data_IF_305852985946
#
_entry.id   IF_305852985946
#
_cell.length_a   1.000
_cell.length_b   1.000
_cell.length_c   1.000
_cell.angle_alpha   90.00
_cell.angle_beta   90.00
_cell.angle_gamma   90.00
#
_symmetry.space_group_name_H-M   'P 1'
#
loop_
_entity.id
_entity.type
_entity.pdbx_description
1 polymer ?
#
# COMPACT_ATOMS: atom_id res chain seq x y z
N UNK A 1 -35.33 44.51 12.84
CA UNK A 1 -35.38 43.17 12.91
C UNK A 1 -34.94 42.58 12.05
N UNK A 2 -33.59 42.54 11.69
CA UNK A 2 -33.45 41.81 10.01
C UNK A 2 -33.21 40.52 10.42
N UNK A 3 -33.59 39.09 9.32
CA UNK A 3 -33.30 37.94 9.14
C UNK A 3 -31.74 38.14 9.34
N UNK A 4 -31.56 36.32 9.97
CA UNK A 4 -30.56 35.87 9.84
C UNK A 4 -30.06 35.65 8.47
N UNK A 5 -28.94 35.63 7.65
CA UNK A 5 -28.31 35.38 6.27
C UNK A 5 -27.82 34.60 6.75
N UNK A 6 -28.40 33.29 5.62
CA UNK A 6 -28.02 31.70 5.22
C UNK A 6 -26.63 31.57 4.60
N UNK A 7 -25.71 31.16 5.66
CA UNK A 7 -24.35 30.62 5.57
C UNK A 7 -24.70 29.74 4.78
N UNK A 8 -24.00 30.10 3.57
CA UNK A 8 -23.49 28.83 2.26
C UNK A 8 -22.56 28.19 2.93
N UNK A 9 -22.43 27.01 3.24
CA UNK A 9 -21.58 26.08 3.19
C UNK A 9 -21.25 25.59 1.90
N UNK A 10 -19.64 26.09 1.89
CA UNK A 10 -18.90 25.88 0.92
C UNK A 10 -18.78 24.51 0.63
N UNK A 11 -19.15 23.98 -0.08
CA UNK A 11 -19.16 22.22 -0.63
C UNK A 11 -17.56 22.40 -1.22
N UNK A 12 -16.50 22.92 -1.18
CA UNK A 12 -15.02 22.28 -1.48
C UNK A 12 -15.06 20.53 -1.67
N UNK A 13 -16.00 20.71 -3.20
CA UNK A 13 -16.08 19.67 -3.70
C UNK A 13 -14.27 18.65 -3.70
N UNK A 14 -14.59 17.55 -2.73
CA UNK A 14 -13.47 16.80 -2.24
C UNK A 14 -12.55 16.26 -3.85
N UNK A 15 -11.17 16.78 -3.74
CA UNK A 15 -10.10 16.82 -4.45
C UNK A 15 -9.81 15.84 -4.93
N UNK A 16 -9.85 15.56 -6.50
CA UNK A 16 -9.91 13.99 -7.35
C UNK A 16 -8.64 13.77 -7.83
N UNK A 17 -7.39 14.25 -6.68
CA UNK A 17 -6.00 14.25 -7.17
C UNK A 17 -5.42 13.02 -7.60
N UNK A 18 -6.50 11.68 -7.03
CA UNK A 18 -6.18 10.91 -8.05
C UNK A 18 -7.12 10.43 -9.35
N UNK A 19 -7.70 11.29 -9.79
CA UNK A 19 -8.54 11.09 -10.98
C UNK A 19 -7.65 10.39 -12.31
N UNK A 20 -8.08 8.96 -12.83
CA UNK A 20 -7.23 8.19 -13.37
C UNK A 20 -6.29 7.77 -12.86
N UNK A 21 -5.59 7.47 -11.83
CA UNK A 21 -4.69 6.83 -11.51
C UNK A 21 -5.53 5.76 -11.14
N UNK A 22 -4.45 4.15 -11.34
CA UNK A 22 -5.00 2.62 -11.18
C UNK A 22 -3.91 3.05 -10.23
N UNK A 23 -4.45 2.33 -8.74
CA UNK A 23 -4.00 1.71 -7.68
C UNK A 23 -3.94 0.53 -7.57
N UNK A 24 -3.44 -0.35 -7.38
CA UNK A 24 -3.04 -1.81 -6.79
C UNK A 24 -3.20 -1.77 -5.42
N UNK A 25 -4.04 -2.60 -4.76
CA UNK A 25 -4.17 -2.96 -3.26
C UNK A 25 -3.56 -4.92 -3.30
N UNK A 26 -2.79 -4.87 -2.70
CA UNK A 26 -2.01 -6.41 -2.50
C UNK A 26 -2.96 -7.25 -0.90
N UNK A 27 -3.47 -6.24 -0.25
CA UNK A 27 -3.91 -6.49 1.21
C UNK A 27 -5.45 -7.23 0.67
N UNK A 28 -5.44 -8.11 1.67
CA UNK A 28 -6.49 -9.32 2.02
C UNK A 28 -7.26 -7.93 3.13
N UNK A 29 -7.05 -8.20 3.90
CA UNK A 29 -7.93 -7.14 5.35
C UNK A 29 -7.45 -5.90 4.87
N UNK A 30 -9.07 -4.79 5.75
CA UNK A 30 -9.07 -3.74 5.14
C UNK A 30 -9.05 -3.12 4.10
N UNK A 31 -8.69 -3.78 3.29
CA UNK A 31 -8.72 -4.00 1.52
C UNK A 31 -10.09 -2.75 1.09
N UNK A 32 -11.21 -3.02 2.24
CA UNK A 32 -12.54 -2.07 1.13
C UNK A 32 -12.31 -0.72 1.63
N UNK A 33 -11.47 -0.59 3.28
CA UNK A 33 -11.46 0.68 4.01
C UNK A 33 -10.57 1.30 2.66
N UNK A 34 -9.21 0.87 2.33
CA UNK A 34 -8.21 1.66 1.32
C UNK A 34 -9.02 1.60 -0.09
N UNK A 35 -9.64 0.85 -0.50
CA UNK A 35 -10.43 1.33 -1.47
C UNK A 35 -11.33 2.00 -1.63
N UNK A 36 -12.20 2.61 -0.65
CA UNK A 36 -13.26 3.70 -0.31
C UNK A 36 -12.00 4.81 -0.36
N UNK A 37 -11.37 4.95 0.32
CA UNK A 37 -10.50 5.86 0.77
C UNK A 37 -9.89 6.69 -0.17
N UNK A 38 -9.16 5.89 -1.62
CA UNK A 38 -8.76 5.79 -2.64
C UNK A 38 -9.49 6.06 -3.85
N UNK A 39 -10.59 5.38 -4.11
CA UNK A 39 -11.71 6.22 -4.70
C UNK A 39 -12.17 7.42 -4.51
N UNK A 40 -12.57 7.75 -3.33
CA UNK A 40 -12.85 9.34 -2.77
C UNK A 40 -12.02 10.25 -3.38
N UNK A 41 -10.80 9.91 -3.43
CA UNK A 41 -9.44 10.89 -4.26
C UNK A 41 -10.07 10.54 -5.63
N UNK A 42 -10.74 9.67 -6.50
CA UNK A 42 -10.54 9.84 -7.88
C UNK A 42 -9.62 8.88 -8.64
N UNK A 43 -9.31 7.54 -7.79
CA UNK A 43 -8.64 6.57 -8.17
C UNK A 43 -9.14 5.57 -8.62
N UNK A 44 -8.87 4.75 -9.56
CA UNK A 44 -9.45 3.30 -9.97
C UNK A 44 -8.55 2.17 -9.10
N UNK A 45 -9.01 1.97 -8.21
CA UNK A 45 -8.56 0.41 -7.70
C UNK A 45 -8.49 -1.06 -8.12
N UNK A 46 -7.69 -1.78 -8.39
CA UNK A 46 -7.86 -2.73 -8.80
C UNK A 46 -7.67 -3.22 -7.47
N UNK A 47 -7.75 -4.76 -6.54
CA UNK A 47 -7.86 -5.41 -5.52
C UNK A 47 -7.34 -7.00 -6.25
N UNK A 48 -6.29 -7.31 -5.54
CA UNK A 48 -5.49 -8.74 -5.86
C UNK A 48 -4.94 -9.22 -4.53
N UNK A 49 -5.17 -9.89 -3.68
CA UNK A 49 -4.69 -10.39 -2.48
C UNK A 49 -3.65 -11.19 -2.87
N UNK A 50 -2.48 -10.80 -1.94
CA UNK A 50 -1.12 -11.86 -2.43
C UNK A 50 -0.90 -12.75 -1.47
N UNK A 51 -1.81 -12.71 0.00
CA UNK A 51 -2.02 -13.86 0.81
C UNK A 51 -3.61 -13.74 1.31
N UNK A 52 -3.92 -14.75 1.12
CA UNK A 52 -4.91 -14.82 2.28
C UNK A 52 -4.76 -14.90 3.72
N UNK A 53 -5.66 -14.64 4.82
CA UNK A 53 -5.77 -15.20 5.89
C UNK A 53 -6.50 -16.29 7.01
N UNK A 54 -5.61 -17.53 6.76
CA UNK A 54 -6.22 -18.57 7.84
C UNK A 54 -6.16 -18.19 9.26
N UNK A 55 -7.66 -18.07 9.87
CA UNK A 55 -7.88 -17.74 11.24
C UNK A 55 -7.94 -19.12 12.20
N UNK A 56 -7.09 -18.95 12.81
CA UNK A 56 -7.13 -20.20 14.11
C UNK A 56 -8.35 -20.35 14.79
N UNK A 57 -9.52 -20.07 14.46
CA UNK A 57 -10.71 -20.02 15.26
C UNK A 57 -10.85 -22.00 14.95
N UNK A 58 -10.44 -21.90 16.43
CA UNK A 58 -11.12 -23.75 16.40
C UNK A 58 -9.38 -24.38 16.62
N UNK A 59 -8.78 -24.13 16.33
CA UNK A 59 -7.36 -24.93 16.59
C UNK A 59 -7.18 -25.87 18.39
N UNK A 60 -7.70 -26.64 18.52
CA UNK A 60 -7.00 -27.44 19.86
C UNK A 60 -6.00 -27.08 20.65
N UNK A 61 -4.84 -27.13 19.50
CA UNK A 61 -3.33 -26.85 19.62
C UNK A 61 -3.27 -25.29 20.24
N UNK A 62 -4.11 -24.38 20.01
CA UNK A 62 -4.12 -22.65 20.24
C UNK A 62 -4.45 -23.16 21.81
N UNK A 63 -5.63 -23.74 21.94
CA UNK A 63 -6.32 -24.01 23.65
C UNK A 63 -5.53 -24.83 24.55
N UNK A 64 -4.94 -26.05 23.92
CA UNK A 64 -4.25 -26.60 24.73
C UNK A 64 -3.13 -25.84 25.14
N UNK A 65 -2.19 -25.05 24.20
CA UNK A 65 -0.97 -24.59 24.48
C UNK A 65 -1.41 -23.40 25.49
N UNK A 66 -2.76 -22.81 25.09
CA UNK A 66 -2.84 -21.78 26.34
C UNK A 66 -3.78 -22.53 28.06
N UNK A 67 -3.81 -23.57 27.44
CA UNK A 67 -4.44 -24.08 29.27
C UNK A 67 -3.10 -24.50 29.96
N UNK A 68 -2.08 -24.99 28.85
CA UNK A 68 -0.55 -25.33 29.46
C UNK A 68 -0.31 -24.28 29.90
N UNK A 69 -0.18 -22.93 29.62
CA UNK A 69 0.63 -21.80 29.55
C UNK A 69 -0.59 -21.05 31.06
N UNK A 70 -1.62 -21.42 31.13
CA UNK A 70 -2.13 -21.05 32.25
C UNK A 70 -1.71 -22.06 33.41
N UNK A 71 -1.56 -23.14 33.30
CA UNK A 71 -0.94 -24.32 34.18
C UNK A 71 0.37 -24.02 35.13
N UNK A 72 0.93 -23.21 34.15
CA UNK A 72 2.82 -23.11 34.13
C UNK A 72 3.11 -21.53 33.68
N UNK A 73 2.80 -20.74 33.82
CA UNK A 73 2.72 -19.34 34.03
C UNK A 73 3.91 -18.91 32.99
N UNK A 74 4.27 -18.13 32.33
CA UNK A 74 5.53 -17.66 31.80
C UNK A 74 5.99 -16.85 32.70
N UNK A 75 7.41 -16.47 32.75
CA UNK A 75 8.18 -15.28 33.47
C UNK A 75 8.23 -14.35 32.56
N UNK A 76 8.18 -14.57 31.03
CA UNK A 76 7.89 -13.30 30.15
C UNK A 76 7.62 -13.89 28.85
N UNK A 77 6.29 -12.69 28.64
CA UNK A 77 5.46 -12.92 27.86
C UNK A 77 5.79 -11.55 26.58
N UNK A 78 6.01 -12.21 25.47
CA UNK A 78 6.49 -11.22 24.07
C UNK A 78 5.28 -11.30 23.01
N UNK A 79 4.51 -9.96 23.26
CA UNK A 79 3.56 -10.11 22.21
C UNK A 79 4.13 -9.18 20.73
N UNK A 80 4.20 -9.90 19.74
CA UNK A 80 4.55 -9.45 18.43
C UNK A 80 3.18 -8.34 17.76
N UNK A 81 2.09 -8.92 17.80
CA UNK A 81 1.45 -8.13 17.08
C UNK A 81 -0.72 -8.01 18.10
N UNK A 82 -0.69 -6.15 18.16
CA UNK A 82 -2.18 -6.54 18.84
C UNK A 82 -3.53 -7.19 18.11
N UNK A 83 -3.15 -7.84 16.78
CA UNK A 83 -3.95 -8.61 16.14
C UNK A 83 -3.70 -10.36 16.68
N UNK A 84 -2.54 -10.50 16.87
CA UNK A 84 -1.98 -12.04 17.23
C UNK A 84 -2.49 -12.22 18.48
N UNK A 85 -2.34 -10.92 19.46
CA UNK A 85 -2.67 -10.85 20.94
C UNK A 85 -4.47 -11.06 21.16
N UNK A 86 -5.08 -9.63 20.66
CA UNK A 86 -6.31 -10.15 20.52
C UNK A 86 -7.05 -11.58 20.15
N UNK A 87 -6.94 -12.03 19.26
CA UNK A 87 -6.70 -13.02 18.57
C UNK A 87 -6.75 -14.38 19.64
N UNK A 88 -5.87 -13.85 20.67
CA UNK A 88 -5.58 -15.21 21.45
C UNK A 88 -6.10 -14.92 22.98
N UNK A 89 -6.51 -13.52 22.86
CA UNK A 89 -7.40 -13.41 24.51
C UNK A 89 -9.30 -14.19 23.39
N UNK A 90 -9.57 -14.03 22.45
CA UNK A 90 -10.61 -14.20 21.71
C UNK A 90 -10.70 -15.70 21.88
N UNK A 91 -9.85 -16.58 21.26
CA UNK A 91 -9.67 -18.00 21.44
C UNK A 91 -9.76 -18.08 22.47
N UNK A 92 -9.49 -17.72 23.45
CA UNK A 92 -9.39 -18.13 24.98
C UNK A 92 -10.87 -17.82 25.72
N UNK A 93 -11.66 -17.24 25.25
CA UNK A 93 -12.69 -16.37 25.50
C UNK A 93 -13.58 -17.57 25.09
N UNK A 94 -13.94 -17.98 23.93
CA UNK A 94 -14.45 -18.69 22.98
C UNK A 94 -14.10 -20.17 23.89
N UNK A 95 -13.16 -20.54 24.84
CA UNK A 95 -13.00 -22.01 25.78
C UNK A 95 -12.87 -21.73 26.93
N UNK A 96 -13.44 -20.73 27.18
CA UNK A 96 -13.80 -20.22 28.97
C UNK A 96 -12.64 -20.00 29.74
N UNK A 97 -11.59 -19.63 28.63
CA UNK A 97 -10.21 -19.74 29.63
C UNK A 97 -9.11 -18.38 29.54
N UNK A 98 -10.50 -16.80 29.35
CA UNK A 98 -10.25 -15.58 29.08
C UNK A 98 -9.58 -14.78 30.43
N UNK A 99 -10.63 -15.55 31.44
CA UNK A 99 -9.90 -14.38 32.91
C UNK A 99 -8.38 -15.40 33.45
N UNK A 100 -8.69 -17.33 33.48
CA UNK A 100 -7.25 -17.42 34.31
C UNK A 100 -6.21 -16.68 32.90
N UNK A 101 -6.47 -16.96 31.80
CA UNK A 101 -5.50 -16.53 30.90
C UNK A 101 -4.61 -14.51 31.67
N UNK A 102 -5.88 -14.23 31.21
CA UNK A 102 -5.50 -12.50 31.81
C UNK A 102 -4.71 -12.53 33.24
N UNK A 103 -5.36 -13.68 34.15
CA UNK A 103 -4.05 -13.26 35.64
C UNK A 103 -3.29 -14.11 35.42
N UNK A 104 -3.28 -15.27 34.39
CA UNK A 104 -1.63 -15.67 34.38
C UNK A 104 -0.67 -14.89 33.84
N UNK A 105 -1.00 -14.13 32.71
CA UNK A 105 -0.19 -13.05 32.11
C UNK A 105 0.12 -11.47 33.28
N UNK A 106 -0.81 -11.57 34.11
CA UNK A 106 -0.20 -10.67 34.79
C UNK A 106 0.77 -10.80 36.11
N UNK A 107 1.00 -12.04 36.34
CA UNK A 107 1.87 -12.24 36.76
C UNK A 107 3.56 -12.33 36.08
N UNK A 108 3.25 -12.21 34.63
CA UNK A 108 4.37 -12.46 34.03
C UNK A 108 4.94 -11.26 33.44
N UNK A 109 6.32 -11.04 32.89
CA UNK A 109 6.77 -9.72 32.56
C UNK A 109 6.39 -9.66 31.08
N UNK A 110 5.60 -8.89 30.51
CA UNK A 110 4.94 -8.14 29.28
C UNK A 110 5.71 -7.65 28.37
N UNK A 111 6.36 -8.29 26.90
CA UNK A 111 6.95 -7.16 25.92
C UNK A 111 6.40 -6.82 25.07
N UNK A 112 5.99 -5.61 24.68
CA UNK A 112 5.44 -5.42 23.02
C UNK A 112 6.17 -5.24 22.40
N UNK A 113 6.22 -5.20 20.73
CA UNK A 113 6.82 -5.06 19.79
C UNK A 113 6.28 -4.09 19.43
N UNK A 114 5.37 -3.22 20.05
CA UNK A 114 5.07 -1.42 19.57
C UNK A 114 3.94 -1.36 19.78
N UNK A 115 3.76 -0.23 19.06
CA UNK A 115 1.86 0.66 20.14
C UNK A 115 1.15 -0.60 19.17
N UNK A 116 0.76 -1.07 18.82
CA UNK A 116 -0.69 -1.99 18.27
C UNK A 116 -0.40 -2.89 19.36
N UNK A 117 0.76 -3.73 19.73
CA UNK A 117 0.79 -4.98 20.95
C UNK A 117 0.06 -3.95 22.13
N UNK A 118 1.08 -3.25 21.99
CA UNK A 118 0.76 -2.21 23.49
C UNK A 118 -0.62 -2.01 23.69
N UNK A 119 -1.03 -1.29 22.44
CA UNK A 119 -3.07 -1.01 22.53
C UNK A 119 -4.14 -2.46 23.16
N UNK A 120 -3.43 -3.57 22.44
CA UNK A 120 -4.00 -4.84 22.79
C UNK A 120 -3.80 -5.20 23.99
N UNK A 121 -3.02 -5.34 24.14
CA UNK A 121 -2.35 -5.67 26.10
C UNK A 121 -3.09 -4.61 27.15
N UNK A 122 -3.36 -3.61 26.66
CA UNK A 122 -4.15 -2.53 27.22
C UNK A 122 -5.41 -2.43 27.15
N UNK A 123 -6.23 -2.63 26.00
CA UNK A 123 -7.67 -3.06 25.71
C UNK A 123 -8.07 -4.59 26.66
N UNK A 124 -7.22 -5.56 26.95
CA UNK A 124 -7.18 -6.42 27.90
C UNK A 124 -6.65 -6.46 29.41
N UNK A 125 -6.96 -5.45 29.71
CA UNK A 125 -6.55 -4.94 31.11
C UNK A 125 -5.07 -4.96 31.62
N UNK A 126 -4.54 -5.59 30.60
CA UNK A 126 -3.08 -5.49 30.90
C UNK A 126 -2.29 -4.24 30.46
N UNK A 127 -0.67 -3.96 31.88
CA UNK A 127 0.30 -3.25 31.42
C UNK A 127 1.62 -3.89 30.95
N UNK A 128 2.18 -3.39 29.51
CA UNK A 128 3.37 -4.04 28.83
C UNK A 128 4.08 -3.16 30.04
N UNK A 129 5.22 -4.08 30.59
CA UNK A 129 6.36 -3.47 31.32
C UNK A 129 7.53 -2.74 29.99
N UNK A 130 7.58 -3.24 28.67
CA UNK A 130 8.37 -2.71 27.92
C UNK A 130 7.62 -2.04 26.50
N UNK A 131 8.16 -1.26 25.87
CA UNK A 131 7.46 -1.55 24.33
C UNK A 131 8.42 -1.48 22.93
N UNK A 132 8.73 -1.47 22.23
CA UNK A 132 9.95 -1.58 21.46
C UNK A 132 9.27 -0.38 20.44
N UNK A 133 10.89 0.66 20.25
CA UNK A 133 11.07 1.75 19.65
C UNK A 133 10.31 1.59 18.24
N UNK A 134 10.98 0.60 18.00
CA UNK A 134 11.57 0.49 16.25
C UNK A 134 10.46 -0.31 15.50
N UNK A 135 10.10 -0.78 16.22
CA UNK A 135 8.48 -1.84 16.01
C UNK A 135 8.92 -3.10 15.49
N UNK A 136 10.21 -3.60 16.06
CA UNK A 136 10.82 -4.51 15.39
C UNK A 136 11.57 -6.00 16.11
N UNK A 137 10.97 -7.02 15.87
CA UNK A 137 11.58 -8.02 16.93
C UNK A 137 12.74 -8.20 16.80
N UNK A 138 13.96 -7.33 16.42
CA UNK A 138 15.16 -7.88 16.29
C UNK A 138 15.38 -6.91 17.71
N UNK A 139 15.23 -5.59 18.19
CA UNK A 139 14.61 -4.97 19.08
C UNK A 139 14.90 -5.30 20.29
N UNK A 140 13.15 -6.33 20.10
CA UNK A 140 13.11 -7.38 21.00
C UNK A 140 13.76 -8.40 21.78
N UNK A 141 14.57 -8.71 20.74
CA UNK A 141 15.31 -10.14 20.67
C UNK A 141 16.70 -9.83 21.78
N UNK A 142 17.36 -8.24 21.00
CA UNK A 142 18.36 -7.54 21.25
C UNK A 142 18.23 -7.37 23.25
N UNK A 143 17.06 -6.78 23.81
CA UNK A 143 17.01 -6.50 24.88
C UNK A 143 16.82 -7.54 25.96
N UNK A 144 16.00 -8.18 25.37
CA UNK A 144 16.09 -9.72 26.00
C UNK A 144 17.31 -10.55 26.39
N UNK A 145 18.38 -10.49 25.41
CA UNK A 145 19.02 -11.18 25.46
C UNK A 145 20.33 -10.28 26.47
N UNK A 146 20.55 -9.07 26.57
CA UNK A 146 20.89 -8.19 26.75
C UNK A 146 20.97 -8.58 28.60
N UNK A 147 19.84 -8.54 28.94
CA UNK A 147 19.13 -8.60 30.44
C UNK A 147 19.30 -10.44 30.87
N UNK A 148 19.40 -11.04 29.90
CA UNK A 148 19.80 -12.38 30.46
C UNK A 148 18.48 -13.01 30.13
N UNK A 149 18.15 -14.58 29.82
CA UNK A 149 17.22 -15.26 29.52
C UNK A 149 17.92 -16.55 29.94
N UNK A 150 18.46 -16.75 30.49
CA UNK A 150 19.29 -18.16 30.86
C UNK A 150 18.17 -18.76 32.18
N UNK A 151 17.54 -20.03 31.23
CA UNK A 151 16.86 -20.80 32.03
C UNK A 151 14.80 -20.04 32.45
N UNK A 152 14.77 -19.40 31.96
CA UNK A 152 13.49 -18.39 32.01
C UNK A 152 12.62 -19.34 30.81
N UNK A 153 11.38 -19.41 31.25
CA UNK A 153 9.72 -19.38 30.43
C UNK A 153 9.46 -18.49 29.81
N UNK A 154 9.72 -18.19 28.37
CA UNK A 154 9.11 -17.37 27.42
C UNK A 154 8.38 -17.57 26.51
N UNK A 155 6.82 -17.04 27.01
CA UNK A 155 5.88 -17.09 25.86
C UNK A 155 6.19 -16.11 24.95
N UNK A 156 5.88 -16.71 24.17
CA UNK A 156 6.14 -16.09 22.23
C UNK A 156 4.68 -15.87 21.00
N UNK A 157 4.04 -14.45 21.68
CA UNK A 157 2.85 -14.63 20.60
C UNK A 157 3.27 -14.03 19.15
N UNK A 158 3.47 -15.12 18.22
CA UNK A 158 3.73 -14.52 17.27
C UNK A 158 2.77 -14.23 15.97
N UNK A 159 3.05 -13.42 15.38
CA UNK A 159 2.51 -12.88 13.99
C UNK A 159 2.33 -14.13 12.91
N UNK A 160 1.07 -14.21 11.76
CA UNK A 160 0.65 -15.18 11.06
C UNK A 160 1.75 -15.62 10.23
N UNK A 161 2.93 -15.24 9.86
CA UNK A 161 4.13 -15.74 9.26
C UNK A 161 5.15 -16.41 10.25
N UNK A 162 5.20 -16.63 11.70
CA UNK A 162 5.56 -17.48 12.68
C UNK A 162 6.72 -16.78 12.96
N UNK A 163 7.50 -17.60 13.77
CA UNK A 163 8.33 -16.76 14.60
C UNK A 163 9.70 -16.10 13.88
N UNK A 164 10.09 -14.66 13.60
CA UNK A 164 11.01 -13.96 13.60
C UNK A 164 12.11 -14.13 13.54
N UNK A 165 12.44 -15.29 14.32
CA UNK A 165 13.88 -15.96 14.67
C UNK A 165 13.65 -15.65 16.16
N UNK A 166 12.48 -14.94 16.99
CA UNK A 166 13.22 -15.08 18.37
C UNK A 166 13.17 -16.28 19.04
N UNK A 167 12.39 -17.27 18.98
CA UNK A 167 11.95 -18.37 19.55
C UNK A 167 13.73 -19.22 19.43
N UNK A 168 14.47 -18.83 18.23
CA UNK A 168 15.77 -19.82 18.00
C UNK A 168 16.87 -18.97 18.56
N UNK A 169 16.75 -17.87 18.81
CA UNK A 169 17.79 -17.02 19.51
C UNK A 169 17.36 -16.80 21.01
N UNK A 170 16.43 -16.95 21.63
CA UNK A 170 15.82 -17.28 23.27
C UNK A 170 16.39 -18.86 23.37
N UNK A 171 16.15 -19.92 22.58
CA UNK A 171 16.59 -21.12 22.73
C UNK A 171 18.34 -21.46 22.80
N UNK A 172 18.55 -20.68 21.73
CA UNK A 172 20.39 -20.92 21.81
C UNK A 172 20.90 -19.62 23.32
N UNK A 173 20.01 -18.92 23.74
CA UNK A 173 20.69 -18.36 24.99
C UNK A 173 19.87 -19.09 26.41
N UNK A 174 19.50 -20.58 26.04
CA UNK A 174 19.34 -20.86 27.37
C UNK A 174 17.59 -21.14 27.82
N UNK A 175 16.77 -20.43 27.06
CA UNK A 175 15.75 -19.55 27.35
C UNK A 175 14.68 -21.20 27.07
N UNK A 176 13.85 -21.42 28.27
CA UNK A 176 12.49 -22.27 27.74
C UNK A 176 11.54 -21.96 26.44
N UNK A 177 11.36 -22.17 25.47
CA UNK A 177 10.23 -20.65 24.72
C UNK A 177 9.16 -22.12 24.24
N UNK A 178 8.04 -21.24 24.57
CA UNK A 178 6.42 -21.73 24.16
C UNK A 178 5.78 -20.73 22.93
N UNK A 179 6.00 -21.03 21.72
CA UNK A 179 5.03 -20.69 20.76
C UNK A 179 3.81 -20.64 20.45
N UNK A 180 3.18 -19.14 20.16
CA UNK A 180 1.81 -18.96 20.22
C UNK A 180 1.79 -18.06 18.93
N UNK A 181 1.07 -19.15 17.92
CA UNK A 181 0.93 -18.78 16.52
C UNK A 181 -0.65 -18.79 16.13
N UNK A 182 -1.25 -17.47 16.27
CA UNK A 182 -3.05 -17.32 16.61
C UNK A 182 -3.70 -17.19 15.07
N UNK A 183 -2.64 -17.12 13.69
CA UNK A 183 -3.64 -17.50 12.46
C UNK A 183 -2.26 -17.46 11.44
N UNK A 184 -2.38 -17.83 10.50
CA UNK A 184 -1.28 -18.03 9.64
C UNK A 184 -1.93 -17.82 8.17
N UNK A 185 -0.91 -16.88 7.30
CA UNK A 185 -0.97 -16.74 6.38
C UNK A 185 -1.39 -17.63 5.48
N UNK A 186 -1.98 -17.90 4.26
CA UNK A 186 -2.54 -18.83 3.72
C UNK A 186 -2.01 -18.61 2.17
N UNK A 187 -2.58 -19.52 1.47
CA UNK A 187 -2.27 -19.14 -0.05
C UNK A 187 -2.69 -17.45 -0.53
N UNK A 188 -2.57 -16.66 -1.77
CA UNK A 188 -3.69 -15.75 -2.40
C UNK A 188 -5.17 -15.99 -2.18
N UNK A 189 -6.18 -15.99 -1.89
CA UNK A 189 -7.70 -16.32 -2.65
C UNK A 189 -8.14 -16.29 -3.72
N UNK A 190 -7.35 -15.55 -4.61
CA UNK A 190 -7.65 -15.52 -5.83
C UNK A 190 -6.28 -15.53 -6.63
N UNK A 191 -5.51 -16.53 -7.11
CA UNK A 191 -3.93 -16.91 -7.43
C UNK A 191 -4.09 -16.13 -9.17
N UNK A 192 -4.82 -16.35 -10.00
CA UNK A 192 -5.23 -15.62 -10.99
C UNK A 192 -4.91 -14.56 -11.00
N UNK A 193 -5.68 -13.54 -9.98
CA UNK A 193 -6.00 -12.18 -10.02
C UNK A 193 -4.43 -11.49 -9.25
N UNK A 194 -3.81 -12.71 -9.19
CA UNK A 194 -2.34 -12.44 -8.54
C UNK A 194 -1.16 -12.38 -9.35
N UNK A 195 -1.59 -13.34 -10.44
CA UNK A 195 -0.48 -13.22 -11.41
C UNK A 195 -0.85 -11.99 -12.53
N UNK A 196 -2.45 -12.05 -12.87
CA UNK A 196 -3.00 -10.66 -13.45
C UNK A 196 -2.30 -9.80 -12.64
N UNK A 197 -2.30 -9.54 -11.83
CA UNK A 197 -1.78 -7.86 -11.12
C UNK A 197 -0.80 -7.92 -11.47
N UNK A 198 0.38 -8.72 -11.60
CA UNK A 198 2.12 -8.39 -11.80
C UNK A 198 2.35 -8.40 -13.05
N UNK A 199 1.43 -8.52 -13.71
CA UNK A 199 1.66 -8.74 -15.63
C UNK A 199 0.75 -7.62 -15.72
N UNK A 200 -0.06 -6.89 -14.81
CA UNK A 200 -0.87 -5.43 -15.31
C UNK A 200 0.11 -4.63 -14.88
N UNK A 201 1.31 -4.57 -14.19
CA UNK A 201 1.81 -3.42 -13.73
C UNK A 201 3.30 -3.52 -14.48
N UNK A 202 3.50 -4.78 -14.81
CA UNK A 202 4.55 -4.83 -15.84
C UNK A 202 3.96 -4.71 -17.33
N UNK A 203 2.80 -4.53 -17.29
CA UNK A 203 2.50 -4.00 -18.91
C UNK A 203 2.52 -2.77 -18.79
N UNK A 204 1.73 -1.96 -17.51
CA UNK A 204 1.60 -0.67 -17.97
C UNK A 204 0.07 0.38 -17.20
N UNK A 205 -0.65 -0.66 -16.35
CA UNK A 205 -2.12 -0.77 -16.17
C UNK A 205 -2.25 -0.22 -14.92
N UNK A 206 -1.05 -0.24 -14.09
CA UNK A 206 -1.46 0.21 -12.73
C UNK A 206 -0.31 1.21 -12.63
N UNK A 207 -0.82 2.67 -11.88
CA UNK A 207 -0.10 3.46 -11.12
C UNK A 207 0.94 3.57 -10.19
N UNK A 208 0.36 2.96 -9.49
CA UNK A 208 0.83 2.70 -7.46
C UNK A 208 0.42 1.35 -7.05
N UNK A 209 1.36 0.72 -6.44
CA UNK A 209 1.19 -0.70 -5.57
C UNK A 209 1.15 -0.07 -4.13
N UNK A 210 -0.21 -0.65 -3.42
CA UNK A 210 0.13 -0.32 -1.99
C UNK A 210 0.29 -1.60 -1.29
N UNK A 211 1.09 -1.83 -0.37
CA UNK A 211 1.61 -2.80 0.66
C UNK A 211 1.13 -2.54 2.16
N UNK A 212 0.58 -3.44 2.88
CA UNK A 212 0.28 -3.27 4.07
C UNK A 212 0.93 -4.50 5.10
N UNK A 213 1.99 -5.03 4.63
CA UNK A 213 2.23 -6.61 5.39
C UNK A 213 3.71 -6.58 4.23
N UNK A 214 4.87 -7.04 5.22
CA UNK A 214 6.21 -7.53 4.37
C UNK A 214 5.49 -8.88 3.83
N UNK A 215 5.18 -9.99 4.37
CA UNK A 215 4.87 -11.20 3.87
C UNK A 215 3.91 -10.75 2.56
N UNK A 216 2.95 -9.95 2.52
CA UNK A 216 2.50 -9.64 0.83
C UNK A 216 2.74 -9.14 -0.09
N UNK A 217 3.81 -8.24 0.22
CA UNK A 217 4.76 -7.67 -0.38
C UNK A 217 5.63 -9.01 -1.02
N UNK A 218 6.75 -9.43 0.05
CA UNK A 218 7.34 -10.73 -0.85
C UNK A 218 6.13 -11.69 -1.41
N UNK A 219 5.52 -12.08 -1.41
CA UNK A 219 4.28 -12.97 -1.90
C UNK A 219 4.19 -12.15 -3.61
N UNK A 220 4.15 -10.73 -3.12
CA UNK A 220 3.66 -10.64 -4.38
C UNK A 220 4.85 -10.18 -4.97
N UNK A 221 6.50 -10.19 -4.59
CA UNK A 221 7.70 -10.10 -5.50
C UNK A 221 7.62 -11.53 -6.23
N UNK A 222 7.25 -12.61 -5.09
CA UNK A 222 7.39 -14.30 -5.82
C UNK A 222 6.69 -14.32 -7.04
N UNK A 223 5.34 -14.00 -6.65
CA UNK A 223 4.61 -14.19 -8.17
C UNK A 223 5.25 -13.31 -9.44
N UNK A 224 5.47 -12.15 -9.15
CA UNK A 224 6.13 -11.62 -10.00
C UNK A 224 7.54 -12.68 -10.88
N UNK A 225 8.64 -12.97 -9.82
CA UNK A 225 9.47 -14.14 -10.83
C UNK A 225 8.86 -15.35 -11.19
N UNK A 226 7.63 -15.75 -10.52
CA UNK A 226 6.82 -16.97 -11.18
C UNK A 226 6.33 -16.78 -12.37
N UNK A 227 5.74 -15.42 -12.86
CA UNK A 227 5.18 -15.09 -14.17
C UNK A 227 6.49 -14.31 -15.38
N UNK A 228 7.69 -14.10 -14.56
CA UNK A 228 8.47 -14.12 -15.45
C UNK A 228 8.84 -12.51 -16.09
N UNK A 229 7.98 -11.56 -14.92
CA UNK A 229 8.00 -9.68 -15.52
C UNK A 229 8.57 -9.05 -14.47
N UNK A 230 9.43 -9.61 -13.66
CA UNK A 230 10.29 -9.16 -12.07
C UNK A 230 10.62 -7.63 -13.00
N UNK A 231 11.78 -8.13 -14.05
CA UNK A 231 12.38 -7.01 -14.31
C UNK A 231 12.04 -5.62 -14.74
N UNK A 232 10.69 -6.07 -15.84
CA UNK A 232 10.01 -5.08 -16.63
C UNK A 232 9.21 -4.72 -14.85
N UNK A 233 8.96 -5.06 -14.02
CA UNK A 233 8.23 -4.07 -12.58
C UNK A 233 9.30 -3.13 -12.23
N UNK A 234 10.72 -3.71 -12.00
CA UNK A 234 12.10 -3.14 -11.52
C UNK A 234 11.93 -2.04 -12.80
N UNK A 235 12.32 -2.31 -13.66
CA UNK A 235 12.88 -0.64 -14.87
C UNK A 235 11.55 -0.05 -14.57
N UNK A 236 10.29 -0.23 -14.57
CA UNK A 236 8.80 0.22 -14.04
C UNK A 236 9.51 1.44 -13.10
N UNK A 237 10.10 0.94 -11.93
CA UNK A 237 10.14 1.27 -10.92
C UNK A 237 10.93 2.33 -10.82
N UNK A 238 12.25 2.10 -11.45
CA UNK A 238 13.56 2.98 -11.68
C UNK A 238 13.18 4.18 -12.48
N UNK A 239 12.22 4.16 -13.45
CA UNK A 239 11.75 5.52 -14.34
C UNK A 239 10.68 5.98 -13.53
N UNK A 240 10.88 5.78 -12.32
CA UNK A 240 9.39 6.58 -12.21
C UNK A 240 8.13 6.23 -12.27
N UNK A 241 7.78 4.95 -12.83
CA UNK A 241 6.65 4.97 -13.52
C UNK A 241 5.69 3.81 -12.81
N UNK A 242 6.16 3.36 -11.93
CA UNK A 242 4.87 3.18 -10.78
C UNK A 242 5.49 3.38 -9.73
N UNK A 243 4.76 3.78 -8.99
CA UNK A 243 5.18 3.83 -7.16
C UNK A 243 4.74 2.80 -6.39
N UNK A 244 5.86 2.43 -5.53
CA UNK A 244 5.71 1.27 -4.22
C UNK A 244 5.24 1.90 -3.30
N UNK A 245 4.06 1.90 -2.51
CA UNK A 245 3.93 2.39 -1.14
C UNK A 245 4.21 1.68 0.18
N UNK A 246 4.88 1.61 0.60
CA UNK A 246 4.65 0.23 1.96
C UNK A 246 4.20 1.37 3.27
N UNK A 247 3.64 0.47 3.94
CA UNK A 247 2.48 1.29 4.88
C UNK A 247 3.66 1.08 5.99
N UNK A 248 5.03 0.83 6.15
CA UNK A 248 6.19 1.30 7.51
C UNK A 248 7.10 0.40 7.16
N UNK A 249 8.48 0.53 7.35
CA UNK A 249 9.43 0.24 7.12
C UNK A 249 9.71 -1.08 7.39
N UNK A 250 8.98 -1.87 8.22
CA UNK A 250 8.87 -3.51 7.94
C UNK A 250 8.44 -3.76 6.91
N UNK A 251 7.48 -3.47 6.43
CA UNK A 251 6.47 -3.80 5.12
C UNK A 251 7.26 -3.65 3.82
N UNK A 252 8.29 -2.21 4.06
CA UNK A 252 9.14 -2.14 3.04
C UNK A 252 10.23 -3.00 2.78
N UNK A 253 11.36 -3.66 3.67
CA UNK A 253 12.17 -4.07 3.53
C UNK A 253 12.30 -5.29 2.33
N UNK A 254 11.33 -6.23 1.73
CA UNK A 254 11.28 -7.14 0.73
C UNK A 254 11.23 -6.35 -0.13
N UNK A 255 10.83 -5.18 -0.64
CA UNK A 255 10.81 -4.67 -1.71
C UNK A 255 12.76 -4.23 -1.92
N UNK A 256 13.13 -3.45 -0.57
CA UNK A 256 14.30 -2.91 -0.62
C UNK A 256 15.46 -3.87 -0.90
N UNK A 257 15.26 -4.83 -0.34
CA UNK A 257 15.80 -6.32 -0.65
C UNK A 257 16.21 -6.54 -2.10
N UNK A 258 14.99 -6.18 -2.88
CA UNK A 258 15.25 -6.29 -4.13
C UNK A 258 15.54 -5.20 -5.22
N UNK A 259 16.26 -4.28 -4.39
CA UNK A 259 16.64 -2.53 -5.06
C UNK A 259 15.53 -1.75 -5.42
N UNK A 260 14.38 -2.51 -5.11
CA UNK A 260 13.07 -1.16 -4.89
C UNK A 260 13.40 -0.05 -3.98
N UNK A 261 12.51 1.36 -4.88
CA UNK A 261 12.73 2.32 -3.78
C UNK A 261 11.16 2.39 -3.30
N UNK A 262 10.57 1.98 -2.05
CA UNK A 262 9.40 2.24 -1.50
C UNK A 262 9.26 3.77 -1.26
N UNK A 263 7.77 4.30 -1.33
CA UNK A 263 7.69 4.98 -0.03
C UNK A 263 7.19 4.91 1.15
N UNK A 264 7.45 5.48 2.17
CA UNK A 264 6.97 5.14 3.49
C UNK A 264 6.41 6.16 4.40
N UNK A 265 5.10 6.28 4.92
CA UNK A 265 4.65 7.61 5.65
C UNK A 265 5.35 7.42 6.91
N UNK A 266 5.71 8.95 7.80
CA UNK A 266 5.98 8.74 9.14
C UNK A 266 5.62 7.85 10.11
N UNK A 267 4.06 7.54 9.80
CA UNK A 267 3.18 6.97 10.71
C UNK A 267 2.90 5.58 10.23
N UNK A 268 2.85 4.41 10.38
CA UNK A 268 2.25 3.15 10.24
C UNK A 268 0.75 3.07 10.25
N UNK A 269 0.40 3.70 9.14
CA UNK A 269 -1.51 3.52 9.80
C UNK A 269 -1.90 3.70 8.21
N UNK A 270 -3.21 3.54 7.85
CA UNK A 270 -3.88 3.09 6.59
C UNK A 270 -4.27 4.64 5.83
N UNK A 271 -4.27 5.31 6.81
CA UNK A 271 -4.68 6.64 6.16
C UNK A 271 -3.41 7.73 5.85
N UNK A 272 -2.44 7.66 7.04
CA UNK A 272 -1.19 8.36 6.24
C UNK A 272 -0.28 7.64 4.98
N UNK A 273 -0.20 6.34 4.85
CA UNK A 273 -0.49 6.07 3.44
C UNK A 273 -1.40 6.30 2.24
N UNK A 274 -2.66 6.21 2.25
CA UNK A 274 -3.41 7.56 1.45
C UNK A 274 -3.22 8.25 0.99
N UNK A 275 -2.98 9.36 2.32
CA UNK A 275 -1.99 11.00 2.52
C UNK A 275 -1.13 10.47 1.36
N UNK A 276 0.05 9.90 1.60
CA UNK A 276 1.67 9.48 0.93
C UNK A 276 1.48 9.24 -0.59
N UNK A 277 0.73 8.85 -1.28
CA UNK A 277 -0.60 8.26 -2.43
C UNK A 277 -0.70 9.85 -3.06
N UNK A 278 -1.32 10.45 -2.17
CA UNK A 278 -2.40 11.69 -2.76
C UNK A 278 -1.58 12.69 -2.94
N UNK A 279 -0.62 12.37 -2.24
CA UNK A 279 0.38 13.97 -2.17
C UNK A 279 1.96 13.57 -3.01
N UNK A 280 2.18 12.31 -3.66
CA UNK A 280 3.13 11.97 -4.44
C UNK A 280 2.11 12.34 -5.76
N UNK A 281 1.27 11.97 -5.95
CA UNK A 281 0.68 12.40 -7.19
C UNK A 281 0.05 13.97 -7.39
N UNK A 282 -0.41 14.35 -6.21
CA UNK A 282 -0.67 15.82 -5.78
C UNK A 282 0.38 16.74 -6.16
N UNK A 283 1.79 16.63 -6.02
CA UNK A 283 2.79 17.21 -6.38
C UNK A 283 3.66 17.21 -7.84
N UNK A 284 2.24 16.20 -8.68
CA UNK A 284 2.34 16.28 -9.97
C UNK A 284 2.73 17.96 -10.42
N UNK A 285 3.18 18.63 -11.24
CA UNK A 285 3.17 19.72 -11.60
C UNK A 285 2.42 20.14 -12.87
N UNK A 286 1.13 20.55 -12.18
CA UNK A 286 0.14 20.91 -12.90
C UNK A 286 0.21 21.91 -13.87
N UNK A 287 0.23 22.28 -15.36
CA UNK A 287 -0.12 22.89 -16.23
C UNK A 287 -0.79 23.60 -16.10
N UNK A 288 -0.88 25.23 -16.22
CA UNK A 288 -2.11 25.88 -15.74
C UNK A 288 -1.95 26.08 -17.68
N UNK A 289 -3.37 25.32 -18.21
CA UNK A 289 -3.51 25.72 -19.54
C UNK A 289 -4.88 26.71 -19.45
N UNK A 290 -5.63 27.02 -21.28
CA UNK A 290 -6.67 27.82 -21.44
C UNK A 290 -7.66 27.43 -21.03
N UNK A 291 -7.63 26.05 -20.64
CA UNK A 291 -8.92 25.25 -20.09
C UNK A 291 -9.01 24.64 -19.06
N UNK A 292 -7.82 25.16 -17.69
CA UNK A 292 -7.91 25.01 -16.75
C UNK A 292 -6.21 24.03 -16.15
N UNK A 293 -6.55 24.07 -15.05
CA UNK A 293 -5.06 22.94 -14.86
C UNK A 293 -5.32 21.59 -15.07
N UNK A 294 -4.19 20.93 -16.16
CA UNK A 294 -3.91 19.97 -16.66
C UNK A 294 -2.82 19.17 -16.00
N UNK A 295 -3.63 18.08 -15.44
CA UNK A 295 -1.82 16.83 -15.00
C UNK A 295 -2.40 15.92 -15.71
N UNK A 296 -1.07 15.46 -16.31
CA UNK A 296 -1.09 14.12 -17.19
C UNK A 296 -0.51 13.17 -16.46
N UNK A 297 -1.03 11.99 -15.65
CA UNK A 297 -0.49 10.51 -15.41
C UNK A 297 -0.08 9.91 -15.94
N UNK A 298 -0.06 8.69 -15.94
CA UNK A 298 0.61 7.89 -16.94
C UNK A 298 -0.54 6.97 -17.62
N UNK A 299 -2.13 6.49 -16.91
CA UNK A 299 -2.80 6.08 -17.48
C UNK A 299 -4.16 7.16 -17.53
N UNK A 300 -3.82 8.11 -17.39
CA UNK A 300 -4.89 9.11 -17.35
C UNK A 300 -4.82 10.52 -17.42
N UNK A 301 -5.04 11.26 -17.68
CA UNK A 301 -5.23 13.14 -17.74
C UNK A 301 -6.49 13.54 -17.09
N UNK A 302 -6.21 14.69 -16.54
CA UNK A 302 -7.44 15.57 -15.83
C UNK A 302 -6.92 16.97 -16.51
N UNK A 303 -8.32 17.33 -16.89
CA UNK A 303 -8.35 18.46 -17.11
C UNK A 303 -9.50 19.68 -16.10
N UNK A 304 -8.85 20.57 -15.60
CA UNK A 304 -10.16 21.56 -14.56
C UNK A 304 -10.94 20.62 -13.87
N UNK A 305 -9.87 19.37 -13.16
CA UNK A 305 -10.36 18.63 -12.12
C UNK A 305 -11.18 17.24 -13.04
N UNK A 306 -11.43 17.02 -14.08
CA UNK A 306 -12.30 16.86 -14.88
C UNK A 306 -11.17 15.26 -15.98
N UNK A 307 -11.17 13.76 -15.37
CA UNK A 307 -10.52 12.81 -15.75
C UNK A 307 -10.94 13.09 -17.71
N UNK A 308 -10.37 12.99 -18.51
CA UNK A 308 -10.19 13.22 -19.83
C UNK A 308 -10.38 11.92 -20.64
N UNK A 309 -11.44 11.37 -21.36
CA UNK A 309 -11.81 9.62 -21.85
C UNK A 309 -10.65 10.11 -23.09
N UNK A 310 -9.41 9.76 -22.76
CA UNK A 310 -8.36 9.24 -23.93
C UNK A 310 -8.25 7.94 -23.68
N UNK A 311 -7.88 7.68 -25.26
CA UNK A 311 -7.61 6.48 -26.09
C UNK A 311 -6.33 6.52 -25.39
N UNK A 312 -5.34 5.00 -25.02
CA UNK A 312 -4.00 4.85 -25.21
C UNK A 312 -3.02 5.96 -25.71
N UNK A 313 -3.05 5.69 -26.79
CA UNK A 313 -2.86 6.90 -27.55
C UNK A 313 -2.47 8.45 -28.22
N UNK A 314 -4.23 8.89 -27.53
CA UNK A 314 -4.67 9.99 -27.31
C UNK A 314 -3.76 10.65 -25.93
N UNK A 315 -3.81 9.75 -24.79
CA UNK A 315 -2.70 10.34 -23.48
C UNK A 315 -1.26 10.12 -23.99
N UNK A 316 -0.57 9.40 -24.58
CA UNK A 316 0.93 9.58 -25.06
C UNK A 316 1.01 10.71 -25.56
N UNK A 317 0.23 11.16 -26.82
CA UNK A 317 0.56 12.90 -27.35
C UNK A 317 0.10 13.75 -26.62
N UNK A 318 -0.54 13.46 -25.83
CA UNK A 318 -0.83 14.77 -24.62
C UNK A 318 -0.40 15.06 -24.12
N UNK A 319 0.73 13.91 -23.08
CA UNK A 319 1.86 13.77 -22.48
C UNK A 319 2.88 14.52 -23.60
N UNK A 320 3.07 13.62 -24.42
CA UNK A 320 4.29 14.73 -25.67
C UNK A 320 4.36 16.19 -25.22
N UNK A 321 2.76 16.45 -25.76
CA UNK A 321 2.33 17.97 -25.86
C UNK A 321 2.29 18.42 -24.67
N UNK A 322 1.80 18.13 -23.31
CA UNK A 322 2.17 18.61 -21.76
C UNK A 322 3.79 18.51 -21.40
N UNK A 323 4.35 18.00 -22.16
CA UNK A 323 6.23 18.10 -21.55
C UNK A 323 7.03 18.66 -22.78
N UNK A 324 6.39 19.21 -23.60
CA UNK A 324 6.96 20.28 -24.51
C UNK A 324 6.28 21.46 -23.91
N UNK A 325 5.37 21.90 -22.97
CA UNK A 325 4.93 22.95 -21.61
C UNK A 325 4.53 24.23 -22.52
N UNK A 326 3.89 24.17 -23.95
CA UNK A 326 3.40 25.04 -24.63
C UNK A 326 4.66 25.02 -25.93
N UNK A 327 5.71 24.96 -25.66
CA UNK A 327 6.39 24.74 -27.25
C UNK A 327 5.63 23.61 -28.31
N UNK A 328 6.07 24.31 -29.85
CA UNK A 328 5.73 23.19 -30.80
C UNK A 328 5.91 21.80 -30.84
N UNK A 329 5.70 20.87 -30.62
CA UNK A 329 5.57 19.37 -30.94
C UNK A 329 6.05 18.95 -32.56
N UNK A 330 6.96 18.91 -33.19
CA UNK A 330 7.20 18.49 -34.79
C UNK A 330 6.00 17.29 -34.84
N UNK A 331 5.19 17.11 -35.89
CA UNK A 331 4.64 16.28 -36.46
C UNK A 331 4.94 14.91 -36.44
N UNK A 332 6.26 14.67 -37.07
CA UNK A 332 7.21 13.55 -36.76
C UNK A 332 7.07 12.96 -35.29
N UNK A 333 7.56 13.66 -34.29
CA UNK A 333 7.67 13.16 -33.32
C UNK A 333 5.75 12.84 -32.62
N UNK A 334 4.88 13.70 -32.79
CA UNK A 334 3.05 12.69 -32.81
C UNK A 334 3.35 11.76 -33.67
N UNK A 335 3.76 11.25 -35.16
CA UNK A 335 3.88 10.11 -35.57
C UNK A 335 4.23 8.90 -34.91
N UNK A 336 5.22 9.40 -34.35
CA UNK A 336 6.65 8.54 -33.64
C UNK A 336 5.52 7.85 -32.44
N UNK A 337 5.02 8.86 -31.86
CA UNK A 337 3.96 8.04 -30.59
C UNK A 337 2.19 7.06 -31.24
N UNK A 338 2.43 7.03 -32.09
CA UNK A 338 1.13 6.17 -32.93
C UNK A 338 1.60 5.07 -33.27
N UNK A 339 0.46 3.78 -33.02
CA UNK A 339 0.72 2.71 -32.73
C UNK A 339 0.84 2.19 -34.39
N UNK A 340 2.15 1.30 -34.64
CA UNK A 340 2.17 0.71 -36.12
C UNK A 340 3.19 1.78 -36.57
N UNK A 341 3.80 1.61 -37.54
CA UNK A 341 5.20 2.32 -38.03
C UNK A 341 4.35 3.24 -39.42
N UNK A 342 3.60 3.90 -39.04
CA UNK A 342 2.63 4.86 -39.98
C UNK A 342 3.99 6.27 -40.10
N UNK A 343 3.83 6.50 -41.45
CA UNK A 343 4.50 7.41 -41.42
C UNK A 343 3.36 8.44 -42.41
N UNK A 344 2.08 8.07 -42.29
CA UNK A 344 1.25 8.77 -42.87
C UNK A 344 0.89 10.22 -42.15
N UNK A 345 1.22 11.48 -42.89
CA UNK A 345 0.91 12.41 -41.91
C UNK A 345 -0.56 12.91 -41.99
N UNK A 346 -1.37 12.47 -41.99
CA UNK A 346 -3.02 11.98 -42.26
C UNK A 346 -3.25 11.42 -41.13
N UNK A 347 -2.45 10.56 -40.37
CA UNK A 347 -2.94 9.79 -38.95
C UNK A 347 -2.44 11.00 -37.82
N UNK A 348 -1.51 11.89 -37.74
CA UNK A 348 -1.28 12.65 -36.87
C UNK A 348 -2.39 13.39 -36.43
N UNK A 349 -2.95 13.92 -37.74
CA UNK A 349 -3.96 15.01 -37.89
C UNK A 349 -5.62 14.48 -37.04
N UNK A 350 -5.69 13.35 -37.76
CA UNK A 350 -7.19 12.55 -37.51
C UNK A 350 -6.60 12.19 -35.49
N UNK A 351 -5.87 11.76 -35.40
CA UNK A 351 -5.13 11.72 -33.61
C UNK A 351 -5.22 12.66 -32.99
N UNK A 352 -5.10 13.95 -33.42
CA UNK A 352 -5.18 15.42 -33.08
C UNK A 352 -5.92 15.73 -32.42
N UNK A 353 -7.03 15.41 -33.80
CA UNK A 353 -8.54 16.00 -33.93
C UNK A 353 -9.31 15.16 -32.69
N UNK A 354 -9.80 13.92 -32.62
CA UNK A 354 -9.81 13.03 -31.64
C UNK A 354 -9.26 13.57 -29.94
N UNK A 355 -8.61 13.93 -29.88
CA UNK A 355 -7.73 14.30 -28.80
C UNK A 355 -8.23 15.46 -28.36
N UNK A 356 -8.41 16.64 -29.43
CA UNK A 356 -9.11 17.91 -29.19
C UNK A 356 -10.76 17.07 -28.40
N UNK A 357 -11.12 16.48 -29.75
CA UNK A 357 -12.96 16.32 -29.15
C UNK A 357 -12.85 15.77 -27.60
N UNK A 358 -11.93 14.62 -27.04
CA UNK A 358 -11.84 14.34 -25.85
C UNK A 358 -11.49 15.45 -24.47
N UNK A 359 -10.61 16.30 -25.14
CA UNK A 359 -10.21 17.48 -24.28
C UNK A 359 -11.63 18.57 -23.64
N UNK A 360 -12.66 18.21 -24.38
CA UNK A 360 -14.23 19.45 -24.43
C UNK A 360 -13.24 20.88 -24.64
N UNK A 361 -12.06 21.07 -25.17
CA UNK A 361 -11.97 22.61 -25.39
C UNK A 361 -10.83 22.24 -26.56
N UNK A 362 -11.46 22.82 -28.01
CA UNK A 362 -10.72 22.79 -28.82
C UNK A 362 -9.79 23.90 -29.33
N UNK A 363 -9.71 24.54 -28.47
CA UNK A 363 -8.60 25.97 -28.25
C UNK A 363 -7.23 25.27 -27.26
N UNK A 364 -7.21 24.18 -26.59
CA UNK A 364 -6.41 23.85 -26.08
C UNK A 364 -5.23 23.55 -26.84
N UNK A 365 -5.39 22.43 -27.75
CA UNK A 365 -4.35 22.18 -28.63
C UNK A 365 -4.18 22.78 -29.92
N UNK A 366 -3.34 23.73 -30.08
CA UNK A 366 -3.26 24.27 -31.35
C UNK A 366 -2.40 23.93 -32.18
N UNK A 367 -3.00 23.91 -34.06
CA UNK A 367 -2.53 23.68 -34.58
C UNK A 367 -1.38 24.85 -35.32
N UNK A 368 0.22 24.78 -35.27
CA UNK A 368 0.92 25.38 -35.97
C UNK A 368 1.45 25.01 -37.55
N UNK A 369 1.08 26.19 -38.32
CA UNK A 369 1.19 25.73 -39.78
C UNK A 369 2.54 25.16 -40.14
N UNK A 370 2.10 24.31 -40.87
CA UNK A 370 3.87 23.52 -41.14
C UNK A 370 5.05 23.36 -40.30
N UNK A 371 4.38 23.46 -39.04
CA UNK A 371 5.34 23.08 -37.75
C UNK A 371 4.97 22.04 -37.10
N UNK A 372 3.59 21.84 -36.47
CA UNK A 372 3.00 20.79 -35.77
C UNK A 372 1.98 21.16 -34.84
N UNK A 373 1.82 21.17 -33.80
CA UNK A 373 1.28 21.03 -32.58
C UNK A 373 1.35 21.85 -31.61
N UNK A 374 0.84 22.61 -30.31
CA UNK A 374 1.41 23.26 -29.22
C UNK A 374 0.01 22.52 -28.45
N UNK A 375 0.54 22.33 -27.20
CA UNK A 375 -0.30 23.26 -25.92
C UNK A 375 -0.55 24.65 -25.62
N UNK A 376 -1.78 25.01 -25.45
CA UNK A 376 -1.71 26.44 -25.15
C UNK A 376 -2.27 26.51 -23.89
N UNK A 377 -0.84 27.08 -23.07
CA UNK A 377 -0.92 27.75 -21.77
C UNK A 377 -1.43 28.82 -21.09
N UNK A 378 -2.41 28.88 -19.87
CA UNK A 378 -2.57 29.73 -19.51
C UNK A 378 -1.89 31.31 -19.66
N UNK A 379 -1.76 32.33 -20.26
CA UNK A 379 -0.96 33.99 -20.22
C UNK A 379 -0.51 33.93 -18.52
N UNK A 380 0.75 34.12 -17.96
CA UNK A 380 0.97 34.53 -16.55
C UNK A 380 0.48 35.70 -16.52
#
# INVERSE_FOLDING_TARGET
MSAPTSSTTNEQGIDQTLAGCVVLITADRRSAELTAALTRRGASVRHAAALGMVPHIDDAALVAGTRDLIADPPDTVVVTTGIGFRGWIEAADAAGLAEPLVEALRGARIVARGPKARGAIQAAGLTPDWVAESETSAEVAQVLLDEGVTGLDIAVQHHGAGSDGLDDAFRAAGARVRSLVVYRWGPPPDPAALAASVRAVAAGEIDAVAFTSAPGAAAWLAAADEQGVADGIVERCHDGAVLLAAVGPVTAAPLIERGLTPVVPDRGRLGSLVRLIVNHYGGLEALDTIAGPLRVYRGAAVLGGQVLPLTPTGLEILRLLAHARGSVVPRDRVLAVLPGDSRDPHAAEVAIARLRDATGSRGLIRTVVKRGYRLELAVS
#
